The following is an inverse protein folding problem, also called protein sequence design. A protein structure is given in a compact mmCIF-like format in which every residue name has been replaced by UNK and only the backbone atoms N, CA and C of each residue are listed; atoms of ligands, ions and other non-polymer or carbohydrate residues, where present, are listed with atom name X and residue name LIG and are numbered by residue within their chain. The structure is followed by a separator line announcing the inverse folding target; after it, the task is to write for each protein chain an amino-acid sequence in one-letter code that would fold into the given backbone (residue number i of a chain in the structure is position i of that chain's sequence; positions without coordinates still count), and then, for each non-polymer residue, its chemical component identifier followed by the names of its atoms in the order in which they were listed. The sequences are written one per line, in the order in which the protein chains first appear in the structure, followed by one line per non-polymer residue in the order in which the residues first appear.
data_IF_900433179004
#
_entry.id   IF_900433179004
#
_cell.length_a   1.000
_cell.length_b   1.000
_cell.length_c   1.000
_cell.angle_alpha   90.00
_cell.angle_beta   90.00
_cell.angle_gamma   90.00
#
_symmetry.space_group_name_H-M   'P 1'
#
loop_
_entity.id
_entity.type
_entity.pdbx_description
1 polymer ?
#
# COMPACT_ATOMS: atom_id res chain seq x y z
N UNK A 1 -38.77 19.48 37.02
CA UNK A 1 -36.77 19.49 37.89
C UNK A 1 -36.46 18.09 37.28
N UNK A 2 -35.25 18.42 36.80
CA UNK A 2 -34.67 16.79 36.65
C UNK A 2 -35.10 16.33 35.29
N UNK A 3 -33.98 16.00 34.13
CA UNK A 3 -32.66 16.40 34.04
C UNK A 3 -32.73 15.27 32.34
N UNK A 4 -31.99 15.74 31.66
CA UNK A 4 -31.78 15.43 30.19
C UNK A 4 -30.48 14.12 30.65
N UNK A 5 -30.42 12.90 29.74
CA UNK A 5 -29.49 12.40 29.23
C UNK A 5 -29.73 11.92 27.75
N UNK A 6 -28.61 12.49 27.34
CA UNK A 6 -28.14 12.63 25.62
C UNK A 6 -27.70 11.16 25.81
N UNK A 7 -27.67 10.41 24.58
CA UNK A 7 -26.93 9.31 24.48
C UNK A 7 -26.94 8.85 22.86
N UNK A 8 -26.54 9.62 21.56
CA UNK A 8 -26.93 9.27 20.97
C UNK A 8 -25.41 8.24 20.55
N UNK A 9 -25.36 7.02 20.00
CA UNK A 9 -24.25 6.50 19.59
C UNK A 9 -23.36 6.72 18.41
N UNK A 10 -22.05 6.77 17.98
CA UNK A 10 -21.92 7.04 17.26
C UNK A 10 -21.75 6.24 15.66
N UNK A 11 -22.23 7.02 14.54
CA UNK A 11 -22.36 6.04 13.71
C UNK A 11 -21.36 6.35 12.88
N UNK A 12 -20.62 5.34 12.78
CA UNK A 12 -19.11 4.44 12.36
C UNK A 12 -19.58 4.40 10.45
N UNK A 13 -19.44 5.15 9.97
CA UNK A 13 -19.61 5.41 8.27
C UNK A 13 -18.36 4.72 8.11
N UNK A 14 -19.02 3.36 8.16
CA UNK A 14 -17.96 2.55 6.98
C UNK A 14 -18.57 3.05 5.43
N UNK A 15 -17.53 3.66 5.06
CA UNK A 15 -17.82 3.80 3.43
C UNK A 15 -16.97 2.68 2.38
N UNK A 16 -17.72 1.77 2.72
CA UNK A 16 -17.95 0.57 1.90
C UNK A 16 -17.95 1.17 0.25
N UNK A 17 -17.24 1.40 -0.10
CA UNK A 17 -17.13 2.11 -1.82
C UNK A 17 -18.06 0.42 -2.80
N UNK A 18 -19.05 0.54 -2.61
CA UNK A 18 -19.76 -0.62 -3.77
C UNK A 18 -19.12 -0.89 -4.98
N UNK A 19 -18.53 -2.31 -5.30
CA UNK A 19 -17.91 -2.92 -6.12
C UNK A 19 -16.46 -3.61 -6.08
N UNK A 20 -16.45 -4.18 -4.49
CA UNK A 20 -15.64 -4.79 -4.29
C UNK A 20 -15.99 -6.41 -4.80
N UNK A 21 -15.15 -7.01 -5.78
CA UNK A 21 -15.33 -8.35 -6.43
C UNK A 21 -15.01 -8.74 -5.25
N UNK A 22 -15.57 -10.47 -4.61
CA UNK A 22 -15.45 -11.25 -3.85
C UNK A 22 -14.28 -12.41 -3.97
N UNK A 23 -13.42 -11.86 -2.54
CA UNK A 23 -11.85 -12.78 -2.63
C UNK A 23 -10.47 -11.85 -2.63
N UNK A 24 -10.87 -10.89 -2.65
CA UNK A 24 -9.38 -10.51 -2.63
C UNK A 24 -9.79 -8.70 -2.11
N UNK A 25 -9.16 -8.34 -1.13
CA UNK A 25 -9.69 -6.39 -0.04
C UNK A 25 -8.33 -6.12 -0.26
N UNK A 26 -8.24 -4.86 -0.20
CA UNK A 26 -7.01 -4.11 0.27
C UNK A 26 -7.41 -3.18 1.38
N UNK A 27 -6.83 -2.62 2.22
CA UNK A 27 -6.89 -1.40 3.21
C UNK A 27 -5.72 -0.46 2.68
N UNK A 28 -5.79 0.92 2.99
CA UNK A 28 -4.95 1.93 2.92
C UNK A 28 -5.02 2.74 4.05
N UNK A 29 -3.90 2.85 4.84
CA UNK A 29 -3.65 3.36 5.95
C UNK A 29 -2.62 4.87 5.67
N UNK A 30 -3.39 6.32 5.88
CA UNK A 30 -1.92 6.58 6.05
C UNK A 30 -1.82 7.26 7.53
N UNK A 31 -0.37 7.12 7.35
CA UNK A 31 0.22 7.49 9.38
C UNK A 31 0.72 8.69 9.31
N UNK A 32 0.61 9.31 10.56
CA UNK A 32 0.99 10.57 10.98
C UNK A 32 2.84 11.09 10.42
N UNK A 33 3.12 9.92 10.06
CA UNK A 33 4.47 10.37 9.54
C UNK A 33 4.52 10.42 8.12
N UNK A 34 3.33 10.63 7.17
CA UNK A 34 2.99 11.01 5.69
C UNK A 34 3.10 9.23 5.26
N UNK A 35 3.29 7.91 5.57
CA UNK A 35 3.50 6.98 5.07
C UNK A 35 1.96 6.56 4.72
N UNK A 36 1.91 6.33 3.76
CA UNK A 36 0.89 5.20 3.07
C UNK A 36 0.82 3.89 2.62
N UNK A 37 0.48 3.37 3.75
CA UNK A 37 0.48 2.09 3.98
C UNK A 37 -0.80 0.75 3.15
N UNK A 38 -0.70 0.22 2.13
CA UNK A 38 -1.96 -0.35 1.38
C UNK A 38 -1.47 -1.68 1.98
N UNK A 39 -2.48 -2.23 2.46
CA UNK A 39 -2.85 -4.02 3.28
C UNK A 39 -3.13 -4.90 1.70
N UNK A 40 -2.74 -5.38 1.23
CA UNK A 40 -3.49 -6.27 0.24
C UNK A 40 -3.72 -7.82 0.65
N UNK A 41 -5.02 -8.45 0.88
CA UNK A 41 -5.23 -9.19 1.44
C UNK A 41 -6.05 -10.17 0.13
N UNK A 42 -5.82 -11.71 0.19
CA UNK A 42 -6.21 -12.92 -0.62
C UNK A 42 -5.12 -12.39 -1.75
N UNK A 43 -6.09 -13.45 -3.75
CA UNK A 43 -5.17 -13.15 -4.19
C UNK A 43 -4.99 -11.59 -5.18
N UNK A 44 -3.70 -11.56 -5.28
CA UNK A 44 -3.58 -10.58 -6.23
C UNK A 44 -3.74 -10.49 -7.69
N UNK A 45 -4.65 -10.14 -8.18
CA UNK A 45 -5.62 -9.84 -9.27
C UNK A 45 -5.14 -8.59 -10.12
N UNK A 46 -5.71 -8.50 -11.88
CA UNK A 46 -5.32 -7.43 -12.16
C UNK A 46 -6.36 -6.70 -11.62
N UNK A 47 -7.55 -6.47 -11.23
CA UNK A 47 -8.49 -5.64 -10.87
C UNK A 47 -8.03 -5.19 -9.81
N UNK A 48 -7.54 -6.00 -8.65
CA UNK A 48 -7.02 -5.32 -7.17
C UNK A 48 -5.60 -4.83 -7.71
N UNK A 49 -4.64 -4.61 -8.46
CA UNK A 49 -3.50 -4.10 -8.71
C UNK A 49 -4.02 -2.30 -9.11
N UNK A 50 -5.42 -3.09 -9.92
CA UNK A 50 -5.64 -1.59 -10.57
C UNK A 50 -6.66 -0.58 -9.91
N UNK A 51 -7.05 -0.90 -8.46
CA UNK A 51 -7.95 -0.96 -7.22
C UNK A 51 -7.01 -0.04 -6.47
N UNK A 52 -5.82 -0.45 -6.43
CA UNK A 52 -4.60 -0.15 -5.54
C UNK A 52 -3.99 1.08 -6.24
N UNK A 53 -3.83 0.62 -7.42
CA UNK A 53 -3.28 2.20 -7.88
C UNK A 53 -4.68 3.28 -8.35
N UNK A 54 -4.91 3.05 -8.31
CA UNK A 54 -6.34 4.35 -8.47
C UNK A 54 -6.19 4.96 -6.77
N UNK A 55 -6.73 4.14 -6.06
CA UNK A 55 -6.37 4.47 -4.38
C UNK A 55 -4.94 5.50 -4.39
N UNK A 56 -3.90 4.91 -4.65
CA UNK A 56 -2.52 5.57 -4.14
C UNK A 56 -2.65 6.72 -4.95
N UNK A 57 -3.21 6.79 -6.29
CA UNK A 57 -3.13 8.28 -6.98
C UNK A 57 -4.07 8.96 -6.67
N UNK A 58 -5.57 8.43 -5.93
CA UNK A 58 -6.40 9.61 -5.22
C UNK A 58 -5.37 10.24 -4.28
N UNK A 59 -5.10 9.49 -3.10
CA UNK A 59 -4.21 9.61 -1.71
C UNK A 59 -3.32 10.46 -2.27
N UNK A 60 -2.29 10.34 -3.35
CA UNK A 60 -1.45 11.03 -3.77
C UNK A 60 -1.79 12.79 -4.22
N UNK A 61 -3.22 13.07 -4.27
CA UNK A 61 -3.67 14.29 -5.13
C UNK A 61 -4.19 15.00 -3.74
N UNK A 62 -4.25 14.55 -2.33
CA UNK A 62 -4.84 14.97 -1.24
C UNK A 62 -3.77 15.60 -0.71
N UNK A 63 -4.05 16.41 0.55
CA UNK A 63 -3.58 17.32 1.20
C UNK A 63 -3.47 16.59 3.04
N UNK A 64 -2.34 16.37 3.60
CA UNK A 64 -1.33 15.88 3.17
C UNK A 64 -1.01 14.84 2.17
N UNK A 65 -0.07 15.46 0.99
CA UNK A 65 0.37 14.26 0.49
C UNK A 65 0.96 13.17 0.96
N UNK A 66 1.33 11.73 0.50
CA UNK A 66 2.14 10.64 1.07
C UNK A 66 3.66 11.05 1.32
N UNK A 67 4.60 10.92 1.65
CA UNK A 67 6.02 10.83 1.59
C UNK A 67 6.38 9.13 1.40
N UNK A 68 6.12 8.42 1.78
CA UNK A 68 6.38 7.46 1.11
C UNK A 68 5.29 6.37 0.86
N UNK A 69 5.51 5.27 0.19
CA UNK A 69 4.61 4.32 -0.27
C UNK A 69 4.91 2.55 0.82
N UNK A 70 4.55 2.17 1.48
CA UNK A 70 4.19 0.47 1.86
C UNK A 70 3.33 -0.49 1.58
N UNK A 71 3.87 -1.14 0.57
CA UNK A 71 2.75 -2.48 0.25
C UNK A 71 3.39 -3.33 1.02
N UNK A 72 2.41 -3.51 1.69
CA UNK A 72 1.87 -5.29 2.50
C UNK A 72 1.74 -6.34 2.04
N UNK A 73 2.37 -6.91 1.28
CA UNK A 73 1.85 -8.33 0.31
C UNK A 73 1.92 -9.57 1.09
N UNK A 74 2.02 -9.62 2.29
CA UNK A 74 2.29 -10.93 3.24
C UNK A 74 1.21 -12.07 3.41
N UNK A 75 -0.13 -10.97 3.38
CA UNK A 75 -1.30 -11.81 3.39
C UNK A 75 -1.95 -12.33 1.81
N UNK A 76 -0.95 -11.96 0.77
CA UNK A 76 -1.94 -12.08 -0.63
C UNK A 76 -0.75 -13.06 -1.24
N UNK A 77 -1.85 -14.26 -1.13
CA UNK A 77 -1.52 -15.74 -1.77
C UNK A 77 -2.56 -16.02 -2.79
N UNK A 78 -1.57 -16.84 -4.05
CA UNK A 78 -1.20 -16.72 -4.16
C UNK A 78 -0.78 -15.18 -5.21
N UNK A 79 0.67 -15.16 -5.44
CA UNK A 79 1.01 -13.78 -5.54
C UNK A 79 1.73 -13.44 -6.56
N UNK A 80 1.12 -13.16 -7.68
CA UNK A 80 2.07 -12.56 -9.28
C UNK A 80 3.34 -12.00 -9.36
N UNK A 81 4.46 -12.12 -8.83
CA UNK A 81 5.46 -10.73 -9.30
C UNK A 81 5.32 -10.37 -10.73
N UNK A 82 4.94 -10.69 -11.82
CA UNK A 82 4.98 -10.44 -12.56
C UNK A 82 4.01 -8.88 -12.57
N UNK A 83 2.98 -9.60 -12.07
CA UNK A 83 1.66 -8.56 -11.73
C UNK A 83 1.87 -7.48 -11.15
N UNK A 84 2.80 -7.71 -9.90
CA UNK A 84 3.16 -6.30 -8.81
C UNK A 84 4.08 -5.77 -9.70
N UNK A 85 5.06 -6.18 -10.33
CA UNK A 85 6.13 -5.21 -11.04
C UNK A 85 5.43 -4.61 -11.92
N UNK A 86 4.32 -4.82 -12.58
CA UNK A 86 3.28 -3.90 -13.51
C UNK A 86 2.78 -2.61 -12.34
N UNK A 87 2.30 -3.43 -11.50
CA UNK A 87 1.80 -2.23 -10.58
C UNK A 87 3.01 -1.24 -10.01
N UNK A 88 4.29 -1.92 -9.65
CA UNK A 88 4.85 -0.89 -9.17
C UNK A 88 5.70 -0.11 -10.27
N UNK A 89 6.14 -0.39 -12.00
CA UNK A 89 6.13 0.97 -12.47
C UNK A 89 5.04 1.72 -13.06
N UNK A 90 4.44 1.50 -12.43
CA UNK A 90 3.04 2.83 -12.39
C UNK A 90 3.02 3.48 -11.27
N UNK A 91 3.61 2.81 -10.19
CA UNK A 91 3.51 3.66 -8.89
C UNK A 91 4.64 4.65 -8.72
N UNK A 92 6.37 4.25 -9.40
CA UNK A 92 7.07 4.58 -9.41
C UNK A 92 6.99 5.55 -10.57
N UNK A 93 6.36 5.99 -10.97
CA UNK A 93 5.90 7.37 -11.68
C UNK A 93 5.34 8.62 -10.97
N UNK A 94 5.15 7.89 -9.59
CA UNK A 94 4.95 9.22 -8.65
C UNK A 94 6.21 10.00 -7.75
N UNK A 95 7.54 9.11 -8.06
CA UNK A 95 8.70 9.58 -7.61
C UNK A 95 9.11 9.65 -6.50
N UNK A 96 7.86 8.58 -5.60
CA UNK A 96 8.15 8.85 -4.11
C UNK A 96 8.69 7.25 -3.54
N UNK A 97 9.37 7.11 -2.88
CA UNK A 97 9.57 6.05 -1.84
C UNK A 97 8.70 4.88 -1.95
N UNK A 98 8.88 3.51 -2.30
CA UNK A 98 8.32 2.58 -2.63
C UNK A 98 9.11 1.13 -1.90
N UNK A 99 8.22 1.08 -0.56
CA UNK A 99 8.87 -0.42 0.29
C UNK A 99 7.66 -1.58 -0.24
N UNK A 100 8.13 -2.73 -0.34
CA UNK A 100 7.17 -3.73 -0.62
C UNK A 100 7.82 -5.02 0.58
N UNK A 101 6.82 -5.09 0.86
CA UNK A 101 7.00 -6.24 2.49
C UNK A 101 6.49 -8.01 2.03
N UNK A 102 6.82 -8.97 1.59
CA UNK A 102 6.59 -10.16 1.33
C UNK A 102 6.49 -10.66 2.40
N UNK A 103 6.07 -12.36 2.25
CA UNK A 103 5.74 -13.23 3.48
C UNK A 103 6.83 -13.83 3.28
N UNK A 104 7.59 -13.98 2.03
CA UNK A 104 8.60 -15.17 2.19
C UNK A 104 9.61 -14.54 1.58
N UNK A 105 10.89 -14.65 2.25
CA UNK A 105 12.30 -14.60 0.97
C UNK A 105 12.13 -14.86 -0.20
N UNK A 106 11.72 -15.88 -0.68
CA UNK A 106 11.60 -16.58 -1.85
C UNK A 106 11.14 -15.79 -2.96
N UNK A 107 10.04 -14.61 -2.27
CA UNK A 107 9.35 -13.94 -3.56
C UNK A 107 9.68 -12.61 -3.62
N UNK A 108 10.79 -12.21 -2.26
CA UNK A 108 11.32 -11.00 -2.25
C UNK A 108 13.21 -11.18 -3.16
N UNK A 109 13.18 -12.41 -3.40
CA UNK A 109 14.59 -12.54 -4.01
C UNK A 109 14.15 -12.56 -5.40
N UNK A 110 12.49 -12.85 -5.68
CA UNK A 110 12.26 -12.84 -6.95
C UNK A 110 11.87 -11.87 -8.02
N UNK A 111 11.25 -10.75 -6.68
CA UNK A 111 11.20 -10.02 -7.03
C UNK A 111 12.92 -9.38 -7.32
N UNK A 112 13.64 -9.09 -6.45
CA UNK A 112 15.04 -8.65 -6.84
C UNK A 112 15.39 -8.96 -7.78
N UNK A 113 15.47 -10.47 -8.34
CA UNK A 113 16.00 -10.67 -10.32
C UNK A 113 15.21 -9.80 -10.90
N UNK A 114 14.15 -9.48 -10.68
CA UNK A 114 12.79 -8.95 -11.32
C UNK A 114 13.64 -6.93 -11.27
N UNK A 115 13.67 -6.54 -10.54
CA UNK A 115 13.81 -5.14 -9.72
C UNK A 115 14.70 -4.51 -11.03
N UNK A 116 16.00 -5.21 -11.54
CA UNK A 116 16.31 -4.25 -13.03
C UNK A 116 15.10 -4.24 -14.13
N UNK A 117 14.14 -4.82 -14.42
CA UNK A 117 13.20 -4.37 -15.56
C UNK A 117 12.35 -3.50 -15.10
N UNK A 118 12.15 -2.89 -13.86
CA UNK A 118 11.46 -1.54 -13.48
C UNK A 118 12.30 -0.46 -14.57
N UNK A 119 11.09 0.27 -15.08
CA UNK A 119 12.03 1.74 -15.05
C UNK A 119 12.06 2.57 -14.63
N UNK A 120 11.73 2.64 -13.74
CA UNK A 120 11.89 3.87 -12.12
C UNK A 120 12.70 2.89 -11.17
N UNK A 121 13.77 1.65 -10.94
CA UNK A 121 13.63 1.31 -10.06
C UNK A 121 14.30 1.47 -8.65
N UNK A 122 14.76 2.90 -8.72
CA UNK A 122 15.90 3.55 -7.59
C UNK A 122 14.62 4.39 -6.20
N UNK A 123 13.47 4.20 -6.56
CA UNK A 123 12.46 4.35 -5.91
C UNK A 123 11.93 3.13 -5.04
N UNK A 124 12.31 1.28 -5.36
CA UNK A 124 11.50 0.96 -4.93
C UNK A 124 12.39 0.22 -4.17
N UNK A 125 12.16 -0.35 -2.91
CA UNK A 125 12.87 -1.74 -2.11
C UNK A 125 12.28 -2.84 -1.77
N UNK A 126 12.39 -3.98 -1.30
CA UNK A 126 11.91 -4.98 -1.15
C UNK A 126 12.43 -5.51 0.50
N UNK A 127 11.73 -6.10 0.91
CA UNK A 127 11.72 -6.75 2.27
C UNK A 127 10.96 -7.49 2.80
N UNK A 128 11.33 -8.60 3.86
CA UNK A 128 10.38 -9.51 4.42
C UNK A 128 9.80 -9.08 5.99
N UNK A 129 10.83 -8.33 6.61
CA UNK A 129 10.35 -7.16 7.87
C UNK A 129 10.17 -6.12 7.74
N UNK A 130 8.99 -5.94 8.53
CA UNK A 130 7.78 -4.36 8.17
C UNK A 130 8.67 -3.48 8.69
N UNK A 131 9.55 -3.64 9.70
CA UNK A 131 10.09 -2.32 10.16
C UNK A 131 10.76 -1.70 10.00
N UNK A 132 11.66 -3.07 9.21
CA UNK A 132 12.82 -2.55 8.50
C UNK A 132 12.24 -1.76 7.07
N UNK A 133 11.32 -2.11 6.47
CA UNK A 133 10.31 -1.99 5.86
C UNK A 133 9.93 0.44 6.06
N UNK A 134 9.61 0.23 6.85
CA UNK A 134 9.53 1.34 7.31
C UNK A 134 10.33 2.60 7.76
N UNK A 135 11.60 1.82 8.39
CA UNK A 135 12.63 2.62 8.62
C UNK A 135 13.38 3.32 7.48
N UNK A 136 13.62 2.21 6.28
CA UNK A 136 13.84 3.11 5.08
C UNK A 136 13.17 3.72 4.48
N UNK A 137 11.86 3.53 4.15
CA UNK A 137 11.23 4.91 3.82
C UNK A 137 10.93 6.20 4.81
N UNK A 138 11.13 5.99 5.34
CA UNK A 138 11.64 6.82 6.50
C UNK A 138 13.05 8.19 6.59
N UNK A 139 13.80 7.42 6.20
CA UNK A 139 14.94 7.36 6.05
C UNK A 139 14.97 8.36 4.34
N UNK A 140 14.20 7.62 3.74
CA UNK A 140 14.57 8.20 2.03
C UNK A 140 13.43 9.20 2.56
N UNK A 141 12.65 9.81 2.62
CA UNK A 141 11.60 10.49 2.97
C UNK A 141 11.90 11.98 3.44
N UNK A 142 13.11 11.52 4.39
CA UNK A 142 13.56 13.05 5.26
C UNK A 142 15.02 13.49 4.30
N UNK A 143 15.19 12.88 2.87
CA UNK A 143 15.81 13.61 2.07
C UNK A 143 15.79 13.96 0.76
N UNK A 144 14.23 14.11 1.10
CA UNK A 144 13.47 15.04 -0.23
C UNK A 144 13.10 16.64 0.10
#
# INVERSE_FOLDING_TARGET
MCSQVFSSPPESREMLMDGQPPGAEFEIFLHDDGICEVRVDGEFVLDLSQAVLRSIQAQARKSPAPSGILLDMRRSAPLSIVRLSGLLDQLSRLELPLAIVFLWKQQQDLATLLHHTLAHSDYVAYFVDIDEAFSDLRRRSSST
#
